data_IF_363743388249
#
_entry.id   IF_363743388249
#
_cell.length_a   1.000
_cell.length_b   1.000
_cell.length_c   1.000
_cell.angle_alpha   90.00
_cell.angle_beta   90.00
_cell.angle_gamma   90.00
#
_symmetry.space_group_name_H-M   'P 1'
#
loop_
_entity.id
_entity.type
_entity.pdbx_description
1 polymer ?
#
# COMPACT_ATOMS: atom_id res chain seq x y z
N UNK A 1 -26.68 -16.44 -8.19
CA UNK A 1 -26.59 -15.72 -6.44
C UNK A 1 -24.90 -14.96 -6.58
N UNK A 2 -24.22 -16.46 -7.27
CA UNK A 2 -22.39 -16.03 -6.77
C UNK A 2 -21.85 -14.82 -7.84
N UNK A 3 -22.43 -15.16 -8.60
CA UNK A 3 -21.72 -14.06 -10.07
C UNK A 3 -22.76 -12.81 -10.11
N UNK A 4 -23.66 -12.68 -9.20
CA UNK A 4 -24.60 -11.28 -9.08
C UNK A 4 -24.04 -10.68 -7.76
N UNK A 5 -23.14 -12.00 -6.55
CA UNK A 5 -22.65 -11.32 -5.73
C UNK A 5 -21.05 -10.56 -5.74
N UNK A 6 -20.70 -11.28 -7.03
CA UNK A 6 -19.09 -11.14 -7.28
C UNK A 6 -19.29 -9.73 -8.09
N UNK A 7 -20.24 -9.05 -9.06
CA UNK A 7 -20.68 -8.18 -9.57
C UNK A 7 -20.66 -6.57 -8.70
N UNK A 8 -21.86 -7.01 -7.55
CA UNK A 8 -21.97 -6.03 -6.85
C UNK A 8 -20.49 -5.95 -5.76
N UNK A 9 -20.02 -6.67 -5.65
CA UNK A 9 -18.25 -6.59 -4.88
C UNK A 9 -17.22 -6.02 -5.82
N UNK A 10 -17.43 -5.92 -7.04
CA UNK A 10 -16.56 -5.52 -8.00
C UNK A 10 -17.00 -3.81 -8.22
N UNK A 11 -18.28 -3.43 -8.17
CA UNK A 11 -18.72 -2.44 -8.07
C UNK A 11 -18.78 -1.75 -7.03
N UNK A 12 -18.53 -2.26 -5.96
CA UNK A 12 -18.47 -1.40 -4.81
C UNK A 12 -16.90 -1.32 -4.91
N UNK A 13 -16.13 -2.33 -4.90
CA UNK A 13 -14.66 -1.53 -5.22
C UNK A 13 -14.09 -0.40 -6.10
N UNK A 14 -15.00 -0.80 -7.11
CA UNK A 14 -14.63 0.18 -7.53
C UNK A 14 -15.20 1.63 -7.67
N UNK A 15 -16.61 1.99 -6.77
CA UNK A 15 -17.25 2.79 -5.84
C UNK A 15 -16.25 3.05 -5.24
N UNK A 16 -15.75 2.38 -4.52
CA UNK A 16 -14.44 2.53 -3.41
C UNK A 16 -13.33 3.05 -4.01
N UNK A 17 -13.10 2.57 -5.21
CA UNK A 17 -11.40 3.33 -6.11
C UNK A 17 -11.98 5.02 -5.92
N UNK A 18 -13.59 4.90 -6.93
CA UNK A 18 -14.11 6.46 -7.27
C UNK A 18 -13.61 7.15 -6.08
N UNK A 19 -14.83 6.83 -5.32
CA UNK A 19 -14.54 7.50 -3.95
C UNK A 19 -13.14 7.49 -3.47
N UNK A 20 -12.02 6.91 -3.25
CA UNK A 20 -10.63 7.05 -3.15
C UNK A 20 -9.55 7.82 -3.67
N UNK A 21 -10.57 8.00 -5.20
CA UNK A 21 -9.45 8.36 -6.35
C UNK A 21 -9.93 9.58 -6.66
N UNK A 22 -10.94 10.41 -6.62
CA UNK A 22 -11.20 11.79 -7.40
C UNK A 22 -10.99 12.73 -5.99
N UNK A 23 -10.58 13.87 -6.01
CA UNK A 23 -10.61 14.96 -4.76
C UNK A 23 -12.27 15.36 -4.78
N UNK A 24 -12.76 15.71 -3.49
CA UNK A 24 -14.48 16.24 -3.46
C UNK A 24 -14.35 17.01 -5.08
N UNK A 25 -15.71 17.46 -5.86
CA UNK A 25 -15.61 18.31 -6.41
C UNK A 25 -15.93 19.41 -5.66
N UNK A 26 -15.76 20.28 -5.40
CA UNK A 26 -16.62 21.46 -4.48
C UNK A 26 -17.29 21.69 -5.06
N UNK A 27 -18.13 21.18 -4.90
CA UNK A 27 -19.64 22.00 -5.94
C UNK A 27 -19.62 22.88 -5.26
N UNK A 28 -19.71 23.52 -3.90
CA UNK A 28 -20.21 25.21 -3.78
C UNK A 28 -19.09 25.37 -2.78
N UNK A 29 -18.66 26.99 -3.61
CA UNK A 29 -17.53 27.64 -3.42
C UNK A 29 -16.65 27.81 -2.32
N UNK A 30 -16.02 28.26 -1.80
CA UNK A 30 -15.38 29.27 -0.47
C UNK A 30 -16.10 29.33 0.77
N UNK A 31 -16.98 28.73 1.46
CA UNK A 31 -17.22 28.32 2.62
C UNK A 31 -16.42 27.26 3.54
N UNK A 32 -15.65 27.07 3.97
CA UNK A 32 -14.68 25.79 4.91
C UNK A 32 -15.66 25.48 6.27
N UNK A 33 -16.74 25.89 6.25
CA UNK A 33 -17.53 25.42 7.29
C UNK A 33 -18.63 24.26 7.43
N UNK A 34 -18.80 23.96 6.48
CA UNK A 34 -20.28 23.13 6.23
C UNK A 34 -19.87 21.83 5.30
N UNK A 35 -18.52 21.44 5.23
CA UNK A 35 -18.20 20.10 4.42
C UNK A 35 -18.30 18.80 5.29
N UNK A 36 -18.75 18.98 6.67
CA UNK A 36 -18.17 17.40 7.65
C UNK A 36 -19.58 16.86 7.46
N UNK A 37 -20.69 17.53 7.28
CA UNK A 37 -21.88 16.30 7.55
C UNK A 37 -22.36 15.89 5.83
N UNK A 38 -22.29 16.27 4.58
CA UNK A 38 -22.96 15.46 3.56
C UNK A 38 -21.46 14.83 3.07
N UNK A 39 -20.31 14.39 3.66
CA UNK A 39 -19.70 13.28 3.05
C UNK A 39 -19.77 11.87 3.89
N UNK A 40 -20.54 11.84 5.31
CA UNK A 40 -20.42 11.44 6.32
C UNK A 40 -21.74 10.05 5.54
N UNK A 41 -22.88 10.90 5.33
CA UNK A 41 -23.89 9.93 4.62
C UNK A 41 -23.91 9.03 3.63
N UNK A 42 -23.19 9.34 2.63
CA UNK A 42 -22.55 8.55 1.02
C UNK A 42 -21.63 7.63 2.02
N UNK A 43 -20.80 7.96 2.81
CA UNK A 43 -19.62 7.03 2.86
C UNK A 43 -20.34 5.68 3.65
N UNK A 44 -21.36 6.48 4.75
CA UNK A 44 -22.15 5.33 6.10
C UNK A 44 -23.02 4.70 4.88
N UNK A 45 -23.61 4.51 3.88
CA UNK A 45 -24.34 3.79 2.85
C UNK A 45 -22.59 2.88 2.49
N UNK A 46 -22.03 3.63 1.99
CA UNK A 46 -20.93 2.40 1.51
C UNK A 46 -20.65 1.31 2.38
N UNK A 47 -20.55 1.87 3.32
CA UNK A 47 -19.94 0.62 4.75
C UNK A 47 -20.90 -0.18 4.62
N UNK A 48 -22.31 0.34 4.79
CA UNK A 48 -23.21 -0.47 4.92
C UNK A 48 -23.42 -1.39 3.56
N UNK A 49 -23.71 -1.48 2.61
CA UNK A 49 -23.46 -1.99 1.48
C UNK A 49 -22.42 -3.14 1.79
N UNK A 50 -21.35 -2.69 1.82
CA UNK A 50 -19.92 -3.55 1.51
C UNK A 50 -20.02 -4.18 3.25
N UNK A 51 -20.52 -4.35 4.03
CA UNK A 51 -20.67 -5.06 5.11
C UNK A 51 -22.06 -6.12 4.89
N UNK A 52 -23.07 -5.49 4.38
CA UNK A 52 -24.08 -6.52 3.67
C UNK A 52 -23.53 -7.52 2.48
N UNK A 53 -23.17 -6.97 1.70
CA UNK A 53 -22.54 -7.93 0.53
C UNK A 53 -21.32 -8.70 1.67
N UNK A 54 -20.36 -8.59 2.44
CA UNK A 54 -19.33 -9.41 3.11
C UNK A 54 -20.52 -10.71 4.22
N UNK A 55 -21.65 -10.46 4.44
CA UNK A 55 -22.33 -11.10 5.22
C UNK A 55 -23.08 -12.40 4.02
N UNK A 56 -23.35 -12.19 3.04
CA UNK A 56 -23.95 -12.73 1.99
C UNK A 56 -22.64 -13.30 1.64
N UNK A 57 -21.77 -13.13 1.39
CA UNK A 57 -20.29 -14.21 0.71
C UNK A 57 -19.95 -15.17 1.81
N UNK A 58 -20.30 -14.73 3.23
CA UNK A 58 -20.33 -15.89 4.25
C UNK A 58 -21.22 -16.74 4.38
N UNK A 59 -22.38 -16.26 4.17
CA UNK A 59 -23.55 -17.18 4.14
C UNK A 59 -23.45 -18.07 2.75
N UNK A 60 -22.60 -17.49 1.77
CA UNK A 60 -22.75 -18.54 0.47
C UNK A 60 -21.65 -19.42 0.88
N UNK A 61 -20.48 -19.09 1.92
CA UNK A 61 -19.37 -19.96 1.99
C UNK A 61 -19.98 -21.24 3.22
N UNK A 62 -20.62 -20.41 3.93
CA UNK A 62 -21.43 -21.64 5.12
C UNK A 62 -22.28 -22.33 5.14
N UNK A 63 -22.82 -22.33 3.46
CA UNK A 63 -24.52 -22.89 3.12
C UNK A 63 -25.62 -22.72 4.10
N UNK A 64 -25.70 -21.51 4.61
CA UNK A 64 -27.10 -21.61 5.76
C UNK A 64 -27.57 -20.69 4.30
N UNK A 65 -29.29 -20.64 4.79
CA UNK A 65 -30.39 -20.41 4.09
C UNK A 65 -30.23 -18.35 4.51
N UNK A 66 -30.06 -17.35 3.44
CA UNK A 66 -30.56 -16.34 3.58
C UNK A 66 -31.75 -15.94 3.44
N UNK A 67 -32.15 -15.30 4.69
CA UNK A 67 -33.21 -14.22 4.57
C UNK A 67 -33.29 -13.25 4.31
N UNK A 68 -33.83 -13.19 2.77
CA UNK A 68 -34.52 -11.58 2.62
C UNK A 68 -35.24 -10.82 3.46
N UNK A 69 -34.87 -9.67 4.18
CA UNK A 69 -35.47 -8.57 5.38
C UNK A 69 -35.38 -7.32 3.91
N UNK A 70 -36.54 -7.35 3.51
CA UNK A 70 -37.09 -5.99 2.43
C UNK A 70 -36.85 -5.12 3.59
N UNK A 71 -36.60 -3.87 3.50
CA UNK A 71 -36.45 -2.49 3.73
C UNK A 71 -37.48 -2.03 4.57
N UNK A 72 -37.19 -1.35 5.65
CA UNK A 72 -38.35 -0.25 6.07
C UNK A 72 -37.71 -0.26 7.09
N UNK A 73 -37.22 1.67 6.48
CA UNK A 73 -36.31 2.61 7.54
C UNK A 73 -37.41 3.18 8.64
N UNK A 74 -37.57 2.73 9.86
CA UNK A 74 -38.07 3.51 10.58
C UNK A 74 -36.84 3.91 12.11
N UNK A 75 -36.82 5.20 12.19
CA UNK A 75 -35.52 5.86 13.14
C UNK A 75 -36.75 5.29 14.50
N UNK A 76 -36.06 4.45 15.77
CA UNK A 76 -36.23 4.34 16.61
C UNK A 76 -34.47 4.23 17.51
N UNK A 77 -34.21 5.70 17.84
CA UNK A 77 -32.82 6.27 18.87
C UNK A 77 -33.66 4.54 20.06
N UNK A 78 -32.58 4.25 20.45
CA UNK A 78 -32.12 3.68 21.93
C UNK A 78 -30.84 2.77 21.79
N UNK A 79 -29.75 2.88 23.12
CA UNK A 79 -28.44 2.78 23.21
C UNK A 79 -28.41 1.54 23.63
N UNK A 80 -27.23 0.87 23.74
CA UNK A 80 -25.86 -0.36 24.29
C UNK A 80 -26.76 -1.08 23.77
N UNK A 81 -25.82 -1.87 22.96
CA UNK A 81 -25.44 -3.11 23.11
C UNK A 81 -23.75 -3.28 22.39
N UNK A 82 -23.20 -2.79 23.28
CA UNK A 82 -21.10 -3.34 22.94
C UNK A 82 -20.96 -4.61 23.04
N UNK A 83 -21.23 -5.22 21.87
CA UNK A 83 -21.68 -6.62 21.78
C UNK A 83 -19.65 -6.54 21.55
N UNK A 84 -18.41 -7.23 21.93
CA UNK A 84 -17.32 -6.93 22.61
C UNK A 84 -17.10 -8.54 21.88
N UNK A 85 -17.39 -8.73 20.75
CA UNK A 85 -16.87 -9.76 20.07
C UNK A 85 -15.59 -9.12 19.70
N UNK A 86 -14.58 -9.71 20.12
CA UNK A 86 -12.92 -9.77 19.70
C UNK A 86 -12.98 -10.53 18.61
N UNK A 87 -13.06 -9.50 17.49
CA UNK A 87 -12.63 -9.96 15.79
C UNK A 87 -11.08 -10.70 16.26
N UNK A 88 -11.23 -12.03 15.27
CA UNK A 88 -9.87 -12.78 15.61
C UNK A 88 -8.74 -11.75 15.24
N UNK A 89 -7.77 -11.75 15.56
CA UNK A 89 -6.30 -11.50 15.76
C UNK A 89 -6.04 -11.02 14.13
N UNK A 90 -6.07 -11.01 13.00
CA UNK A 90 -5.67 -11.05 11.72
C UNK A 90 -3.93 -10.56 11.54
N UNK A 91 -3.26 -11.56 11.94
CA UNK A 91 -1.97 -11.40 11.98
C UNK A 91 -1.35 -11.20 10.61
N UNK A 92 -0.98 -9.92 10.21
CA UNK A 92 -0.17 -10.14 8.73
C UNK A 92 1.23 -9.49 9.07
N UNK A 93 2.19 -10.28 8.65
CA UNK A 93 3.17 -10.40 8.93
C UNK A 93 4.10 -8.48 8.59
N UNK A 94 4.79 -8.03 9.08
CA UNK A 94 5.34 -6.44 8.97
C UNK A 94 3.62 -5.18 8.79
N UNK A 95 3.03 -6.01 9.00
CA UNK A 95 1.65 -4.78 9.18
C UNK A 95 1.89 -4.55 11.01
N UNK A 96 2.55 -4.21 12.41
CA UNK A 96 2.68 -3.71 12.90
C UNK A 96 3.92 -2.63 13.00
N UNK A 97 4.15 -2.02 14.15
CA UNK A 97 5.24 -0.33 13.96
C UNK A 97 6.34 -1.73 14.97
N UNK A 98 5.83 -2.37 16.10
CA UNK A 98 6.81 -3.61 16.95
C UNK A 98 7.55 -4.04 15.71
N UNK A 99 7.11 -4.93 14.60
CA UNK A 99 7.46 -5.89 14.01
C UNK A 99 8.53 -5.00 13.09
N UNK A 100 7.73 -4.41 12.46
CA UNK A 100 8.03 -2.99 11.34
C UNK A 100 9.45 -2.71 11.88
N UNK A 101 9.62 -1.91 12.93
CA UNK A 101 10.66 -1.96 13.56
C UNK A 101 12.15 -2.95 13.55
N UNK A 102 11.43 -3.88 14.06
CA UNK A 102 12.50 -5.26 13.85
C UNK A 102 12.75 -5.94 13.09
N UNK A 103 11.92 -5.77 11.70
CA UNK A 103 12.25 -6.07 10.60
C UNK A 103 13.35 -5.47 9.69
N UNK A 104 13.32 -3.85 10.03
CA UNK A 104 13.63 -2.95 9.33
C UNK A 104 15.16 -2.98 9.87
N UNK A 105 15.23 -3.21 11.32
CA UNK A 105 16.64 -3.17 12.44
C UNK A 105 17.63 -4.35 11.35
N UNK A 106 16.75 -5.23 11.65
CA UNK A 106 17.79 -7.19 10.89
C UNK A 106 18.41 -6.48 9.44
N UNK A 107 17.08 -5.88 8.58
CA UNK A 107 18.19 -5.75 7.10
C UNK A 107 18.65 -4.76 7.12
N UNK A 108 18.59 -3.80 8.21
CA UNK A 108 19.98 -2.65 8.41
C UNK A 108 21.21 -3.16 8.85
N UNK A 109 20.90 -3.66 9.95
CA UNK A 109 22.21 -4.76 10.39
C UNK A 109 23.31 -5.64 9.45
N UNK A 110 22.37 -6.54 8.37
CA UNK A 110 22.57 -7.33 7.34
C UNK A 110 23.60 -6.69 6.76
N UNK A 111 23.25 -5.42 5.69
CA UNK A 111 23.75 -4.29 4.82
C UNK A 111 24.69 -3.42 5.61
N UNK A 112 24.44 -3.06 7.07
CA UNK A 112 25.93 -2.40 7.50
C UNK A 112 27.20 -2.62 7.50
N UNK A 113 27.81 -3.83 7.14
CA UNK A 113 28.83 -4.19 6.68
C UNK A 113 29.50 -3.81 5.12
N UNK A 114 28.58 -4.07 4.09
CA UNK A 114 28.10 -3.96 3.03
C UNK A 114 28.48 -2.09 2.72
N UNK A 115 27.98 -1.58 3.41
CA UNK A 115 28.04 0.34 3.59
C UNK A 115 28.73 0.55 3.92
N UNK A 116 29.32 -0.07 4.81
CA UNK A 116 30.55 0.21 5.91
C UNK A 116 32.19 0.50 4.95
N UNK A 117 31.95 -0.66 4.27
CA UNK A 117 32.96 -1.12 4.05
C UNK A 117 33.39 -0.05 2.60
N UNK A 118 34.61 -0.39 2.46
CA UNK A 118 35.42 0.91 1.63
C UNK A 118 35.41 0.38 0.17
N UNK A 119 35.77 -1.00 0.25
CA UNK A 119 35.51 -1.88 -0.99
C UNK A 119 34.58 -2.14 -1.82
N UNK A 120 33.19 -1.60 -1.10
CA UNK A 120 31.90 -2.04 -1.80
C UNK A 120 31.18 -1.16 -2.09
N UNK A 121 31.81 0.19 -1.81
CA UNK A 121 31.57 1.47 -2.63
C UNK A 121 30.58 1.84 -3.67
N UNK A 122 31.35 1.69 -4.65
CA UNK A 122 31.45 1.81 -6.19
C UNK A 122 30.49 0.37 -6.56
N UNK A 123 30.33 -0.74 -6.24
CA UNK A 123 29.44 -1.68 -6.39
C UNK A 123 27.97 -1.49 -5.38
N UNK A 124 27.91 -0.87 -4.39
CA UNK A 124 26.99 -0.50 -3.68
C UNK A 124 26.08 0.78 -3.96
N UNK A 125 26.83 1.73 -4.78
CA UNK A 125 26.56 2.93 -5.33
C UNK A 125 25.99 2.34 -7.55
N UNK A 126 26.79 1.68 -7.73
CA UNK A 126 25.73 0.97 -9.18
C UNK A 126 24.50 0.55 -8.77
N UNK A 127 24.26 -0.66 -7.66
CA UNK A 127 23.01 -1.05 -7.27
C UNK A 127 22.14 0.01 -6.98
N UNK A 128 22.43 0.51 -6.32
CA UNK A 128 21.45 2.15 -6.04
C UNK A 128 21.06 3.05 -6.96
N UNK A 129 22.59 3.11 -8.35
CA UNK A 129 21.62 3.76 -9.27
C UNK A 129 20.45 3.13 -10.13
N UNK A 130 21.36 1.50 -10.66
CA UNK A 130 20.31 0.72 -11.18
C UNK A 130 18.93 0.78 -10.63
N UNK A 131 18.73 0.89 -9.67
CA UNK A 131 17.13 0.43 -8.98
C UNK A 131 16.70 2.11 -8.92
N UNK A 132 17.23 2.83 -8.20
CA UNK A 132 16.66 4.12 -8.65
C UNK A 132 16.40 4.74 -9.90
N UNK A 133 17.26 4.87 -10.62
CA UNK A 133 16.68 5.22 -11.91
C UNK A 133 15.56 4.56 -12.74
N UNK A 134 15.50 2.95 -12.88
CA UNK A 134 14.55 2.33 -12.86
C UNK A 134 13.11 2.54 -12.60
N UNK A 135 12.90 2.84 -11.07
CA UNK A 135 12.01 3.42 -10.18
C UNK A 135 11.57 4.93 -10.68
N UNK A 136 12.50 5.49 -10.99
CA UNK A 136 12.49 7.62 -11.37
C UNK A 136 11.86 7.25 -13.11
N UNK A 137 11.63 5.95 -13.93
CA UNK A 137 11.51 5.75 -15.29
C UNK A 137 10.20 5.62 -15.13
N UNK A 138 9.51 5.01 -14.01
CA UNK A 138 8.14 3.95 -13.91
C UNK A 138 7.18 5.50 -14.26
N UNK A 139 6.71 5.85 -15.14
CA UNK A 139 6.08 7.19 -16.11
C UNK A 139 4.54 6.48 -16.34
N UNK A 140 3.75 7.00 -16.30
CA UNK A 140 2.50 7.28 -17.22
C UNK A 140 2.24 6.94 -18.72
N UNK A 141 3.25 7.84 -18.87
CA UNK A 141 3.09 7.98 -20.59
C UNK A 141 4.03 6.57 -21.71
N UNK A 142 4.26 6.02 -21.13
CA UNK A 142 4.13 4.63 -22.10
C UNK A 142 4.27 3.12 -21.17
N UNK A 143 3.26 2.23 -21.32
CA UNK A 143 3.09 1.07 -20.71
C UNK A 143 4.65 0.26 -21.32
N UNK A 144 4.65 0.37 -22.06
CA UNK A 144 5.51 -0.21 -22.66
C UNK A 144 7.41 -0.53 -22.34
N UNK A 145 7.01 1.15 -21.95
CA UNK A 145 8.47 1.55 -21.10
C UNK A 145 8.48 1.21 -19.64
N UNK A 146 7.19 1.13 -18.77
CA UNK A 146 7.32 0.59 -17.74
C UNK A 146 7.29 -0.67 -17.93
N UNK A 147 6.77 -1.38 -18.72
CA UNK A 147 6.88 -3.13 -19.01
C UNK A 147 8.46 -3.78 -18.89
N UNK A 148 9.25 -2.80 -19.71
CA UNK A 148 10.68 -3.00 -19.90
C UNK A 148 11.57 -2.57 -18.21
N UNK A 149 11.10 -1.74 -17.80
CA UNK A 149 11.51 -1.21 -16.49
C UNK A 149 11.23 -2.40 -15.44
N UNK A 150 10.60 -2.95 -15.50
CA UNK A 150 10.10 -3.89 -14.50
C UNK A 150 10.79 -5.77 -15.08
N UNK A 151 11.03 -5.65 -16.57
CA UNK A 151 11.59 -6.74 -16.54
C UNK A 151 12.93 -6.41 -16.37
N UNK A 152 13.70 -5.57 -16.90
CA UNK A 152 14.85 -4.61 -16.33
C UNK A 152 14.96 -5.24 -14.92
N UNK A 153 14.18 -4.70 -14.02
CA UNK A 153 13.85 -4.75 -12.32
C UNK A 153 14.03 -6.35 -12.13
N UNK A 154 13.21 -7.35 -12.59
CA UNK A 154 12.91 -8.50 -12.59
C UNK A 154 14.80 -9.11 -12.92
N UNK A 155 15.19 -8.71 -13.71
CA UNK A 155 16.25 -9.70 -14.09
C UNK A 155 17.45 -9.43 -13.26
N UNK A 156 17.73 -8.30 -13.01
CA UNK A 156 18.27 -7.56 -11.87
C UNK A 156 18.15 -8.33 -10.93
N UNK A 157 16.68 -8.25 -10.04
CA UNK A 157 16.62 -8.86 -8.59
C UNK A 157 16.80 -10.59 -8.77
N UNK A 158 16.78 -11.33 -9.92
CA UNK A 158 17.11 -12.82 -10.39
C UNK A 158 19.15 -13.03 -10.05
N UNK A 159 18.96 -12.10 -10.30
CA UNK A 159 20.60 -12.22 -10.56
C UNK A 159 21.68 -12.09 -12.17
N UNK A 160 20.55 -11.89 -12.69
CA UNK A 160 21.31 -11.90 -13.81
C UNK A 160 21.86 -10.55 -14.41
N UNK A 161 23.27 -10.00 -14.95
CA UNK A 161 24.07 -8.99 -15.32
C UNK A 161 22.67 -7.76 -15.87
N UNK A 162 23.18 -6.98 -15.57
CA UNK A 162 22.25 -5.62 -16.23
C UNK A 162 23.21 -4.57 -16.35
N UNK A 163 22.60 -3.71 -17.37
CA UNK A 163 23.64 -2.53 -17.59
C UNK A 163 23.27 -1.66 -17.29
N UNK A 164 24.18 -1.00 -15.81
CA UNK A 164 24.16 0.09 -15.40
C UNK A 164 23.60 1.46 -16.33
N UNK A 165 23.00 2.26 -16.17
CA UNK A 165 22.66 3.59 -16.24
C UNK A 165 23.99 4.72 -16.49
N UNK A 166 23.51 5.04 -17.98
CA UNK A 166 25.07 5.61 -18.33
C UNK A 166 26.25 4.96 -18.10
N UNK A 167 25.94 3.94 -18.77
CA UNK A 167 27.32 3.28 -19.44
C UNK A 167 27.03 3.59 -20.92
N UNK A 168 28.58 3.39 -21.51
CA UNK A 168 28.72 3.69 -22.65
C UNK A 168 28.32 2.95 -23.51
N UNK A 169 27.82 3.23 -25.12
CA UNK A 169 27.64 2.48 -25.79
C UNK A 169 28.37 1.11 -26.50
N UNK A 170 29.84 1.00 -26.09
CA UNK A 170 31.21 0.52 -26.76
C UNK A 170 31.54 -0.51 -25.54
N UNK A 171 30.87 -0.61 -24.39
CA UNK A 171 31.78 -1.30 -23.29
C UNK A 171 30.60 -2.20 -22.54
N UNK A 172 30.90 -3.65 -22.76
CA UNK A 172 30.33 -4.72 -22.01
C UNK A 172 30.42 -4.75 -20.45
N UNK A 173 29.96 -3.29 -19.77
CA UNK A 173 30.00 -3.35 -18.48
C UNK A 173 28.45 -3.80 -17.67
N UNK A 174 28.58 -4.71 -17.76
CA UNK A 174 26.94 -5.40 -17.47
C UNK A 174 27.17 -5.89 -15.64
N UNK A 175 26.95 -5.35 -14.39
CA UNK A 175 26.70 -5.34 -13.23
C UNK A 175 25.93 -6.52 -12.76
N UNK A 176 26.47 -7.13 -11.81
CA UNK A 176 25.74 -8.33 -11.11
C UNK A 176 25.91 -8.21 -10.25
N UNK A 177 24.57 -8.90 -9.27
CA UNK A 177 24.24 -8.79 -7.75
C UNK A 177 25.26 -9.40 -6.87
N UNK A 178 25.74 -10.38 -7.86
CA UNK A 178 26.79 -11.50 -6.84
C UNK A 178 28.58 -11.55 -6.86
N UNK A 179 28.77 -9.53 -7.80
CA UNK A 179 29.37 -8.75 -7.47
C UNK A 179 29.74 -8.37 -5.80
N UNK A 180 28.32 -8.60 -5.12
CA UNK A 180 28.62 -8.56 -3.81
C UNK A 180 28.77 -9.48 -2.71
N UNK A 181 29.49 -9.44 -1.60
CA UNK A 181 29.55 -10.55 -1.02
C UNK A 181 28.34 -11.51 -0.20
N UNK A 182 28.44 -12.44 0.07
CA UNK A 182 27.44 -13.27 1.14
C UNK A 182 25.85 -13.52 0.59
N UNK A 183 25.90 -13.11 -0.91
CA UNK A 183 24.47 -13.07 -1.01
C UNK A 183 24.06 -11.62 -0.91
N UNK A 184 24.36 -10.79 0.02
CA UNK A 184 23.97 -9.53 0.37
C UNK A 184 23.31 -8.23 -0.71
N UNK A 185 23.75 -8.65 -2.22
CA UNK A 185 23.73 -8.17 -3.07
C UNK A 185 22.32 -7.66 -3.55
N UNK A 186 21.33 -9.08 -3.53
CA UNK A 186 20.17 -9.08 -3.45
C UNK A 186 19.55 -8.24 -2.22
N UNK A 187 19.91 -8.92 -0.92
CA UNK A 187 18.85 -7.95 0.19
C UNK A 187 19.30 -6.60 0.04
N UNK A 188 20.02 -6.33 -0.29
CA UNK A 188 20.69 -4.59 -0.64
C UNK A 188 19.53 -4.30 -2.07
N UNK A 189 19.90 -4.94 -2.74
CA UNK A 189 18.56 -4.24 -4.09
C UNK A 189 16.95 -4.27 -3.79
N UNK A 190 17.19 -4.73 -3.11
CA UNK A 190 14.99 -4.80 -2.04
C UNK A 190 15.17 -3.57 -1.57
N UNK A 191 16.67 -3.78 -1.13
CA UNK A 191 16.36 -2.65 0.54
C UNK A 191 16.43 -0.96 -0.69
N UNK A 192 17.12 -1.11 -1.20
CA UNK A 192 17.18 0.31 -2.39
C UNK A 192 16.29 0.15 -3.06
N UNK A 193 15.38 -0.58 -3.62
CA UNK A 193 14.02 -0.75 -4.56
C UNK A 193 12.93 -0.24 -3.54
N UNK A 194 13.12 -0.83 -2.09
CA UNK A 194 11.85 -0.18 -1.65
C UNK A 194 11.62 1.06 -0.64
N UNK A 195 12.77 1.45 -0.68
CA UNK A 195 13.57 3.32 -0.25
C UNK A 195 13.35 3.66 -1.53
N UNK A 196 13.68 3.93 -2.47
CA UNK A 196 13.22 4.51 -3.71
C UNK A 196 11.50 4.39 -4.15
N UNK A 197 10.84 3.52 -3.84
CA UNK A 197 9.17 3.16 -3.90
C UNK A 197 8.73 4.29 -3.34
N UNK A 198 9.01 4.51 -1.22
CA UNK A 198 8.80 4.90 -0.46
C UNK A 198 9.35 6.38 -1.18
N UNK A 199 10.27 6.98 -1.41
CA UNK A 199 11.00 8.31 -1.90
C UNK A 199 10.01 8.87 -2.87
N UNK A 200 10.08 7.83 -4.35
CA UNK A 200 8.89 8.23 -5.15
C UNK A 200 6.92 8.79 -4.39
N UNK A 201 6.90 7.96 -3.66
CA UNK A 201 5.57 8.33 -2.45
C UNK A 201 5.15 9.01 -2.39
N UNK A 202 6.22 9.44 -1.46
CA UNK A 202 6.37 11.19 -0.44
C UNK A 202 6.54 11.83 -1.15
N UNK A 203 7.29 11.84 -2.76
CA UNK A 203 7.60 13.10 -3.14
C UNK A 203 6.42 13.63 -4.41
N UNK A 204 6.34 12.59 -5.38
CA UNK A 204 5.22 12.06 -6.35
C UNK A 204 3.67 11.85 -6.19
N UNK A 205 3.82 10.71 -5.52
CA UNK A 205 2.19 10.17 -5.52
C UNK A 205 1.34 10.79 -4.45
N UNK A 206 1.97 11.43 -4.37
CA UNK A 206 1.27 12.45 -2.30
C UNK A 206 0.69 13.71 -3.78
N UNK A 207 0.64 14.02 -4.95
CA UNK A 207 0.74 14.80 -5.98
C UNK A 207 -0.05 14.31 -6.72
N UNK A 208 0.56 12.96 -7.62
CA UNK A 208 -0.27 12.33 -8.83
C UNK A 208 -0.88 10.78 -8.05
N UNK A 209 -1.65 10.82 -8.51
CA UNK A 209 -2.34 9.11 -8.21
C UNK A 209 -2.04 8.69 -9.68
N UNK A 210 -2.09 9.37 -11.09
CA UNK A 210 -1.75 8.90 -11.95
C UNK A 210 -0.37 8.07 -12.53
N UNK A 211 0.84 8.54 -11.92
CA UNK A 211 1.64 7.90 -11.93
C UNK A 211 1.78 7.28 -10.71
N UNK A 212 1.10 7.16 -9.73
CA UNK A 212 1.58 5.64 -8.92
C UNK A 212 0.68 4.47 -9.29
N UNK A 213 -0.21 4.35 -10.31
CA UNK A 213 -0.96 3.06 -10.86
C UNK A 213 0.22 2.57 -11.56
N UNK A 214 1.05 3.01 -12.89
CA UNK A 214 1.76 2.21 -13.27
C UNK A 214 2.97 1.93 -12.39
N UNK A 215 3.21 2.14 -11.52
CA UNK A 215 4.45 1.87 -10.15
C UNK A 215 3.94 0.81 -9.59
N UNK A 216 2.28 0.89 -8.93
CA UNK A 216 1.96 0.05 -8.28
C UNK A 216 1.77 -1.18 -9.00
N UNK A 217 1.79 -1.23 -10.18
CA UNK A 217 1.24 -2.61 -11.07
C UNK A 217 2.94 -3.37 -11.28
N UNK A 218 4.25 -2.21 -11.47
CA UNK A 218 5.16 -2.82 -11.44
C UNK A 218 5.76 -3.80 -10.01
N UNK A 219 5.40 -2.77 -8.85
CA UNK A 219 5.82 -3.66 -7.60
C UNK A 219 4.65 -4.51 -6.91
N UNK A 220 3.36 -4.48 -7.28
CA UNK A 220 2.78 -5.49 -6.94
C UNK A 220 3.08 -6.86 -7.64
N UNK A 221 3.28 -7.00 -9.34
CA UNK A 221 4.21 -8.11 -9.75
C UNK A 221 5.43 -8.55 -9.76
N UNK A 222 6.27 -7.34 -9.03
CA UNK A 222 7.89 -7.89 -8.20
C UNK A 222 7.29 -8.70 -6.76
N UNK A 223 6.44 -8.05 -6.02
CA UNK A 223 6.03 -8.10 -5.14
C UNK A 223 5.42 -10.34 -5.11
N UNK A 224 4.68 -10.02 -6.41
CA UNK A 224 4.06 -11.59 -6.71
C UNK A 224 5.04 -12.64 -7.01
N UNK A 225 6.42 -11.78 -7.57
CA UNK A 225 7.19 -12.54 -8.21
C UNK A 225 8.25 -13.22 -6.61
N UNK A 226 8.50 -12.29 -5.67
CA UNK A 226 9.41 -12.53 -4.54
C UNK A 226 8.29 -12.10 -3.03
N UNK A 227 7.50 -13.06 -2.91
CA UNK A 227 6.21 -13.30 -1.74
C UNK A 227 6.85 -13.17 -0.52
N UNK A 228 8.31 -13.59 -0.14
CA UNK A 228 9.02 -13.54 0.85
C UNK A 228 9.37 -12.14 1.31
N UNK A 229 9.23 -11.00 0.17
CA UNK A 229 9.70 -9.51 0.85
C UNK A 229 8.44 -8.81 1.01
N UNK A 230 7.13 -9.12 0.98
CA UNK A 230 6.13 -8.69 1.51
C UNK A 230 6.04 -8.24 2.69
N UNK A 231 6.29 -9.28 4.02
CA UNK A 231 6.68 -8.40 5.00
C UNK A 231 7.74 -7.36 5.19
N UNK A 232 8.82 -6.83 4.46
CA UNK A 232 9.30 -6.08 4.72
C UNK A 232 8.83 -4.89 3.65
N UNK A 233 8.00 -4.57 2.67
CA UNK A 233 7.46 -3.73 2.21
C UNK A 233 6.17 -3.23 3.25
N UNK A 234 5.43 -4.51 3.30
CA UNK A 234 4.56 -3.65 4.86
C UNK A 234 4.92 -2.72 5.77
N UNK A 235 6.58 -3.42 6.39
CA UNK A 235 7.18 -2.79 7.56
C UNK A 235 7.41 -1.51 7.31
N UNK A 236 7.96 -1.65 6.02
CA UNK A 236 8.43 -0.11 5.77
C UNK A 236 7.48 1.28 5.29
N UNK A 237 6.42 0.48 4.44
CA UNK A 237 5.16 1.26 4.83
C UNK A 237 4.39 1.27 6.43
N UNK A 238 4.38 0.72 6.91
CA UNK A 238 3.86 0.93 8.10
C UNK A 238 4.65 1.95 9.42
N UNK A 239 5.62 1.84 8.95
CA UNK A 239 6.98 2.91 9.55
C UNK A 239 6.95 4.35 8.94
N UNK A 240 6.12 4.04 7.76
CA UNK A 240 6.54 5.54 6.81
C UNK A 240 5.34 6.27 7.03
N UNK A 241 3.96 5.85 7.21
CA UNK A 241 2.82 5.98 7.76
C UNK A 241 2.21 5.26 8.74
N UNK A 242 2.20 5.50 9.85
CA UNK A 242 1.76 4.45 11.21
C UNK A 242 0.26 3.87 10.81
N UNK A 243 -0.69 5.03 10.31
CA UNK A 243 -2.00 4.92 10.67
C UNK A 243 -2.37 3.79 9.71
N UNK A 244 -1.72 3.47 8.85
CA UNK A 244 -2.02 1.78 8.01
C UNK A 244 -2.37 0.74 8.62
N UNK A 245 -1.63 0.78 9.85
CA UNK A 245 -1.52 -0.42 10.73
C UNK A 245 -2.43 0.00 12.18
N UNK A 246 -3.50 0.44 12.01
CA UNK A 246 -4.72 1.38 12.86
C UNK A 246 -5.35 0.24 13.27
N UNK A 247 -5.60 -0.95 12.42
CA UNK A 247 -6.08 -2.18 12.82
C UNK A 247 -5.59 -3.49 13.79
N UNK A 248 -4.28 -3.19 13.91
CA UNK A 248 -3.36 -3.96 14.76
C UNK A 248 -2.89 -2.66 15.87
N UNK A 249 -2.73 -1.51 15.84
CA UNK A 249 -1.36 -0.67 16.36
C UNK A 249 -2.32 0.32 17.11
N UNK A 250 -3.67 0.27 16.96
CA UNK A 250 -4.75 1.00 17.10
C UNK A 250 -4.53 2.40 18.49
N UNK A 251 -3.89 1.41 19.59
CA UNK A 251 -3.84 2.10 21.65
C UNK A 251 -2.25 2.71 20.88
N UNK A 252 -1.27 2.17 20.12
CA UNK A 252 -0.06 2.76 20.18
C UNK A 252 -0.22 4.43 19.47
N UNK A 253 -0.73 3.91 18.08
CA UNK A 253 -1.19 5.57 17.52
C UNK A 253 -1.40 6.82 18.68
N UNK A 254 -2.58 6.48 19.28
CA UNK A 254 -2.61 7.80 20.34
C UNK A 254 -1.59 8.35 21.24
N UNK A 255 -0.11 7.34 21.28
CA UNK A 255 1.07 7.91 22.24
C UNK A 255 2.26 8.26 21.20
N UNK A 256 1.62 8.52 19.94
CA UNK A 256 2.76 8.66 19.03
C UNK A 256 2.75 10.16 18.33
N UNK A 257 3.72 10.86 18.95
CA UNK A 257 3.60 12.33 18.69
C UNK A 257 3.07 13.31 17.55
N UNK A 258 4.24 11.89 16.50
CA UNK A 258 3.87 12.51 15.02
C UNK A 258 2.25 12.54 14.49
N UNK A 259 1.55 11.68 15.28
CA UNK A 259 0.24 11.31 14.70
C UNK A 259 -0.55 11.89 15.74
N UNK A 260 -0.34 12.66 16.62
CA UNK A 260 -1.18 13.61 17.57
C UNK A 260 -1.29 14.82 16.73
N UNK A 261 0.40 15.04 16.61
CA UNK A 261 0.61 16.65 16.16
C UNK A 261 1.07 16.35 14.68
N UNK A 262 0.67 15.98 13.86
CA UNK A 262 1.36 15.71 12.23
C UNK A 262 1.62 17.10 12.11
N UNK A 263 2.89 17.19 10.79
CA UNK A 263 3.47 18.37 10.64
C UNK A 263 3.20 18.32 9.05
N UNK A 264 2.99 19.69 8.29
CA UNK A 264 2.65 19.12 6.99
C UNK A 264 3.25 18.43 6.22
N UNK A 265 4.67 18.42 6.08
CA UNK A 265 5.20 17.78 5.57
C UNK A 265 4.85 15.86 5.42
N UNK A 266 4.78 15.36 7.06
CA UNK A 266 4.33 14.72 7.45
C UNK A 266 2.54 13.88 6.79
N UNK A 267 2.09 14.57 6.73
CA UNK A 267 0.60 14.50 6.19
C UNK A 267 0.80 14.32 4.57
N UNK A 268 1.81 15.20 4.03
CA UNK A 268 2.18 14.78 2.32
C UNK A 268 2.87 13.75 2.31
N UNK A 269 3.50 13.32 2.75
CA UNK A 269 4.11 12.03 2.84
C UNK A 269 3.31 10.75 3.15
N UNK A 270 2.26 10.88 4.02
CA UNK A 270 1.43 9.72 3.94
C UNK A 270 0.50 9.69 3.37
N UNK A 271 -0.21 10.81 2.79
CA UNK A 271 -0.65 10.54 1.71
C UNK A 271 -0.14 10.16 0.23
N UNK A 272 0.88 10.43 0.13
CA UNK A 272 1.72 9.57 -0.86
C UNK A 272 2.20 8.11 -0.66
N UNK A 273 2.19 7.67 0.41
CA UNK A 273 2.33 6.24 1.05
C UNK A 273 1.51 5.11 0.94
N UNK A 274 0.58 5.73 1.60
CA UNK A 274 -1.51 5.46 1.63
C UNK A 274 -2.25 5.12 -0.01
N UNK A 275 -1.51 6.45 -0.80
CA UNK A 275 -1.67 5.82 -2.40
C UNK A 275 -1.02 4.80 -2.77
N UNK A 276 0.06 4.71 -2.49
CA UNK A 276 1.41 3.31 -2.80
C UNK A 276 0.36 2.22 -2.04
N UNK A 277 0.57 2.02 -0.99
CA UNK A 277 -0.48 0.95 -0.62
C UNK A 277 -1.77 0.44 -1.18
N UNK A 278 -2.70 1.64 -1.19
CA UNK A 278 -4.07 0.76 -1.50
C UNK A 278 -3.62 0.40 -3.25
N UNK A 279 -2.62 1.47 -4.37
CA UNK A 279 -2.54 0.77 -5.09
C UNK A 279 -2.38 -0.42 -5.53
N UNK A 280 -1.26 -0.67 -5.09
CA UNK A 280 -0.52 -2.03 -5.07
C UNK A 280 -1.25 -3.11 -4.22
N UNK A 281 -2.12 -3.17 -3.39
CA UNK A 281 -3.57 -4.13 -3.22
C UNK A 281 -4.73 -4.24 -4.13
N UNK A 282 -4.78 -2.89 -5.22
CA UNK A 282 -6.09 -3.38 -5.92
C UNK A 282 -4.98 -3.25 -7.48
N UNK A 283 -3.48 -3.57 -7.83
CA UNK A 283 -3.29 -3.17 -8.99
C UNK A 283 -3.41 -4.43 -9.53
N UNK A 284 -4.04 -4.21 -10.85
CA UNK A 284 -3.81 -5.64 -12.24
C UNK A 284 -2.33 -5.71 -12.30
N UNK A 285 -1.91 -7.02 -12.12
CA UNK A 285 -0.64 -6.99 -12.54
C UNK A 285 -0.78 -7.02 -14.23
N UNK A 286 0.37 -7.32 -15.27
CA UNK A 286 0.72 -7.42 -16.54
C UNK A 286 0.13 -8.94 -16.61
N UNK A 287 -0.73 -8.94 -17.95
CA UNK A 287 -0.16 -10.87 -18.30
C UNK A 287 0.86 -11.60 -18.20
N UNK A 288 0.17 -12.60 -18.16
CA UNK A 288 1.46 -13.45 -17.21
C UNK A 288 2.13 -13.72 -15.91
N UNK A 289 1.29 -12.36 -15.06
CA UNK A 289 2.02 -12.82 -13.76
C UNK A 289 0.77 -12.51 -12.90
N UNK A 290 0.05 -13.70 -12.53
CA UNK A 290 -1.45 -13.79 -11.89
C UNK A 290 -1.52 -13.66 -10.43
N UNK A 291 0.30 -14.65 -9.95
CA UNK A 291 -0.01 -14.53 -8.51
C UNK A 291 0.15 -13.42 -7.91
N UNK A 292 -0.97 -13.66 -7.22
CA UNK A 292 -0.79 -12.62 -6.07
C UNK A 292 -0.46 -12.81 -4.74
N UNK A 293 0.47 -12.07 -3.80
CA UNK A 293 0.88 -12.79 -2.48
C UNK A 293 -0.38 -12.79 -1.70
N UNK A 294 0.00 -13.88 -0.62
CA UNK A 294 -0.66 -13.54 0.83
C UNK A 294 -1.24 -12.06 1.26
N UNK A 295 -1.64 -12.07 2.00
CA UNK A 295 -2.02 -10.47 2.31
C UNK A 295 -2.44 -9.42 1.56
N UNK A 296 -1.82 -9.15 0.57
CA UNK A 296 -1.54 -8.24 -0.35
C UNK A 296 -2.60 -7.71 -1.52
N UNK A 297 -4.26 -7.68 -1.05
CA UNK A 297 -4.99 -8.17 -1.72
C UNK A 297 -6.16 -7.11 -0.87
N UNK A 298 -7.46 -6.57 -1.87
CA UNK A 298 -8.37 -6.22 -1.17
C UNK A 298 -9.18 -6.11 -0.06
N UNK A 299 -8.77 -7.41 0.83
CA UNK A 299 -9.35 -7.70 1.67
C UNK A 299 -8.26 -7.10 2.95
N UNK A 300 -6.80 -6.97 2.72
CA UNK A 300 -6.24 -5.75 3.51
C UNK A 300 -6.56 -4.39 3.61
N UNK A 301 -7.02 -3.97 2.40
CA UNK A 301 -7.23 -2.65 2.38
C UNK A 301 -8.58 -2.19 2.78
N UNK A 302 -9.61 -3.18 3.24
CA UNK A 302 -10.70 -2.66 3.70
C UNK A 302 -10.30 -3.15 5.42
N UNK A 303 -9.66 -4.14 5.78
CA UNK A 303 -8.92 -4.33 7.33
C UNK A 303 -8.19 -2.79 7.91
N UNK A 304 -7.64 -1.80 7.04
CA UNK A 304 -6.83 -1.25 7.19
C UNK A 304 -7.46 0.24 7.24
N UNK A 305 -9.46 0.52 6.21
CA UNK A 305 -10.25 1.13 6.13
C UNK A 305 -11.07 0.88 7.61
N UNK A 306 -11.32 -0.17 8.42
CA UNK A 306 -11.93 -0.52 9.19
C UNK A 306 -11.38 0.03 10.61
N UNK A 307 -10.23 -0.54 10.19
CA UNK A 307 -8.95 -0.13 11.67
C UNK A 307 -9.42 1.23 11.59
N UNK A 308 -8.92 2.39 10.61
CA UNK A 308 -9.02 3.57 10.63
C UNK A 308 -10.11 4.09 11.19
N UNK A 309 -11.18 3.21 10.66
CA UNK A 309 -12.91 3.81 11.61
C UNK A 309 -12.97 3.75 12.36
N UNK A 310 -12.59 2.68 13.31
CA UNK A 310 -12.85 2.18 14.89
C UNK A 310 -12.53 3.07 16.00
N UNK A 311 -11.17 3.88 15.64
CA UNK A 311 -9.93 4.48 15.97
C UNK A 311 -10.49 5.85 16.85
N UNK A 312 -9.76 6.75 17.50
CA UNK A 312 -10.72 7.97 18.15
C UNK A 312 -10.03 8.88 16.86
N UNK A 313 -10.70 9.71 16.34
CA UNK A 313 -10.69 10.46 15.34
C UNK A 313 -9.20 11.46 15.38
N UNK A 314 -8.03 11.28 14.64
CA UNK A 314 -7.16 12.26 15.11
C UNK A 314 -7.74 12.89 13.61
N UNK A 315 -8.10 14.26 13.94
CA UNK A 315 -8.16 15.48 12.85
C UNK A 315 -7.65 15.38 11.35
N UNK A 316 -6.40 15.66 11.57
CA UNK A 316 -5.58 16.14 10.12
C UNK A 316 -5.21 14.52 9.76
N UNK A 317 -4.62 13.79 10.81
CA UNK A 317 -3.75 12.35 10.29
C UNK A 317 -4.68 11.78 9.62
N UNK A 318 -6.09 11.21 10.34
CA UNK A 318 -7.16 10.57 9.71
C UNK A 318 -7.79 10.99 8.44
N UNK A 319 -7.59 12.64 8.43
CA UNK A 319 -8.72 13.12 6.82
C UNK A 319 -7.27 12.87 5.76
N UNK A 320 -6.04 12.64 6.24
CA UNK A 320 -5.40 12.79 5.12
C UNK A 320 -5.42 11.48 4.81
N UNK A 321 -5.06 10.80 5.35
CA UNK A 321 -5.08 9.41 5.28
C UNK A 321 -6.58 8.42 4.76
N UNK A 322 -7.74 9.43 5.29
CA UNK A 322 -8.92 9.14 4.89
C UNK A 322 -9.24 9.96 3.76
N UNK A 323 -8.58 10.48 3.20
CA UNK A 323 -8.29 11.60 1.94
C UNK A 323 -9.78 12.25 1.67
N UNK A 324 -9.15 13.09 1.90
CA UNK A 324 -9.29 15.14 1.26
C UNK A 324 -8.48 14.84 0.36
#
# INVERSE_FOLDING_TARGET
MKYDLMQKIESLETRAIVFLTLPPKSVYGDEYTHVDDNIYAPFGRFIADAEFYLRQAVALENKEPLEEVASDIEQVSSPGSESSAEEPLVYIPGLSRTQALRATKVTDNAIFSLLSDPQHRTSTAIVKTIVGSACSQITRNDPEHCLNRMNYLLTFLKGAPVRPPGSGIQGSDQFCLDALPGGLGRTYAWHCLLTAALAQAKHQFAYSLESTLPFAAVMATLLGCYPDQVPHFLSRLTLACPLLASFVDGHLLESLPEVVEPHEGDLTAWRGVARLFAAVLLARTPPGFRDRPPHLNPKLLWLTIAGLIRRPFFPQATAVVRWR
#
